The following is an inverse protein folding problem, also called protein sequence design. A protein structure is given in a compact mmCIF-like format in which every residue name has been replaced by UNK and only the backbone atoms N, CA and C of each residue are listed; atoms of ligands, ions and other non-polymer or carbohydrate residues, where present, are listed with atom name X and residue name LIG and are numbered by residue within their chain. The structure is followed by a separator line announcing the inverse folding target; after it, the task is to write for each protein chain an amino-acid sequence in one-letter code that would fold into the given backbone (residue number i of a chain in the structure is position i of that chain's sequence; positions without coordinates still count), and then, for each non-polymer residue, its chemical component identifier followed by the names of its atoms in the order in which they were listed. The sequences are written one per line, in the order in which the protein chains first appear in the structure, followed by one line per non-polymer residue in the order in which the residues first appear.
data_IF_867186348696
#
_entry.id   IF_867186348696
#
_cell.length_a   1.000
_cell.length_b   1.000
_cell.length_c   1.000
_cell.angle_alpha   90.00
_cell.angle_beta   90.00
_cell.angle_gamma   90.00
#
_symmetry.space_group_name_H-M   'P 1'
#
loop_
_entity.id
_entity.type
_entity.pdbx_description
1 polymer ?
#
# COMPACT_ATOMS: atom_id res chain seq x y z
N UNK A 1 -7.57 -27.84 8.44
CA UNK A 1 -7.38 -26.09 9.04
C UNK A 1 -7.41 -25.80 7.56
N UNK A 2 -6.71 -26.15 5.86
CA UNK A 2 -6.36 -24.88 4.69
C UNK A 2 -7.60 -24.52 4.05
N UNK A 3 -8.85 -25.26 4.91
CA UNK A 3 -10.03 -24.57 3.91
C UNK A 3 -10.17 -23.37 4.37
N UNK A 4 -9.87 -23.23 5.60
CA UNK A 4 -10.46 -21.90 6.39
C UNK A 4 -9.25 -20.80 6.36
N UNK A 5 -7.91 -20.96 6.02
CA UNK A 5 -6.94 -20.43 5.60
C UNK A 5 -6.92 -19.91 3.51
N UNK A 6 -7.53 -20.58 3.34
CA UNK A 6 -7.44 -20.52 1.73
C UNK A 6 -8.67 -19.90 1.70
N UNK A 7 -9.93 -19.68 2.71
CA UNK A 7 -10.87 -18.51 2.66
C UNK A 7 -11.13 -17.48 2.92
N UNK A 8 -9.72 -17.34 3.85
CA UNK A 8 -9.24 -16.17 4.46
C UNK A 8 -8.79 -15.38 3.33
N UNK A 9 -7.77 -16.01 2.84
CA UNK A 9 -6.79 -15.51 1.83
C UNK A 9 -7.58 -14.67 0.78
N UNK A 10 -9.01 -15.96 0.30
CA UNK A 10 -9.53 -15.66 -0.58
C UNK A 10 -10.55 -14.02 -0.35
N UNK A 11 -11.01 -13.68 1.11
CA UNK A 11 -11.45 -12.64 1.36
C UNK A 11 -10.34 -11.37 1.64
N UNK A 12 -9.34 -11.87 1.80
CA UNK A 12 -8.22 -10.73 1.90
C UNK A 12 -8.29 -10.14 0.36
N UNK A 13 -8.10 -11.18 -0.64
CA UNK A 13 -7.61 -10.48 -1.68
C UNK A 13 -8.79 -9.76 -2.43
N UNK A 14 -9.70 -9.82 -1.92
CA UNK A 14 -11.67 -9.16 -2.81
C UNK A 14 -11.42 -7.69 -2.11
N UNK A 15 -10.94 -7.93 -0.65
CA UNK A 15 -11.00 -6.78 -0.06
C UNK A 15 -10.13 -5.85 -0.58
N UNK A 16 -8.59 -6.58 -0.34
CA UNK A 16 -7.43 -5.83 -1.13
C UNK A 16 -7.99 -5.12 -2.46
N UNK A 17 -8.55 -6.10 -3.59
CA UNK A 17 -8.76 -5.51 -5.00
C UNK A 17 -9.80 -4.03 -4.90
N UNK A 18 -10.62 -4.38 -3.96
CA UNK A 18 -11.42 -3.45 -4.20
C UNK A 18 -10.93 -2.07 -3.12
N UNK A 19 -10.33 -2.08 -2.37
CA UNK A 19 -9.21 -0.70 -1.12
C UNK A 19 -8.74 -0.18 -2.60
N UNK A 20 -7.67 -0.99 -3.48
CA UNK A 20 -6.93 -0.35 -4.89
C UNK A 20 -7.36 -0.02 -5.74
N UNK A 21 -8.71 -0.20 -6.44
CA UNK A 21 -9.69 0.77 -7.08
C UNK A 21 -10.00 1.99 -5.97
N UNK A 22 -10.28 1.78 -5.19
CA UNK A 22 -10.51 2.98 -4.69
C UNK A 22 -9.40 4.28 -4.38
N UNK A 23 -8.18 3.15 -3.98
CA UNK A 23 -6.83 4.23 -3.73
C UNK A 23 -6.40 4.95 -5.24
N UNK A 24 -6.39 3.71 -6.11
CA UNK A 24 -6.15 4.36 -7.60
C UNK A 24 -7.14 5.62 -8.22
N UNK A 25 -8.31 5.27 -7.89
CA UNK A 25 -9.39 6.82 -7.60
C UNK A 25 -8.79 7.52 -6.99
N UNK A 26 -8.94 7.66 -5.78
CA UNK A 26 -8.71 8.79 -4.89
C UNK A 26 -6.86 9.55 -5.61
N UNK A 27 -6.05 8.80 -6.32
CA UNK A 27 -4.56 9.00 -6.63
C UNK A 27 -4.79 9.69 -8.19
N UNK A 28 -6.05 9.41 -9.36
CA UNK A 28 -6.37 10.04 -9.95
C UNK A 28 -6.96 11.83 -9.62
N UNK A 29 -7.68 11.89 -8.66
CA UNK A 29 -8.49 12.83 -8.15
C UNK A 29 -7.66 13.78 -7.23
N UNK A 30 -6.12 13.31 -7.79
CA UNK A 30 -4.82 14.40 -6.74
C UNK A 30 -4.55 14.99 -7.51
N UNK A 31 -4.46 17.06 -7.99
CA UNK A 31 -3.54 17.62 -8.75
C UNK A 31 -2.24 17.33 -8.66
N UNK A 32 -2.06 17.75 -9.59
CA UNK A 32 -0.04 17.38 -9.74
C UNK A 32 0.84 17.80 -8.75
N UNK A 33 0.72 18.55 -7.93
CA UNK A 33 1.70 19.11 -6.82
C UNK A 33 1.14 17.56 -5.25
N UNK A 34 -0.26 17.80 -5.29
CA UNK A 34 -0.39 16.72 -4.26
C UNK A 34 0.02 15.32 -4.87
N UNK A 35 0.07 15.15 -5.90
CA UNK A 35 0.75 13.96 -6.04
C UNK A 35 2.25 13.55 -5.76
N UNK A 36 3.06 14.63 -6.16
CA UNK A 36 4.17 14.99 -5.98
C UNK A 36 4.73 14.56 -4.30
N UNK A 37 3.60 15.52 -3.43
CA UNK A 37 3.84 15.05 -2.06
C UNK A 37 3.24 13.95 -1.18
N UNK A 38 2.40 13.16 -2.31
CA UNK A 38 1.83 11.41 -2.08
C UNK A 38 3.09 10.46 -2.14
N UNK A 39 3.89 10.99 -3.37
CA UNK A 39 4.91 9.77 -4.15
C UNK A 39 6.44 10.35 -2.64
N UNK A 40 6.55 11.09 -1.97
CA UNK A 40 7.74 11.11 -0.93
C UNK A 40 6.71 10.99 0.16
N UNK A 41 5.61 10.77 0.24
CA UNK A 41 5.11 10.37 1.55
C UNK A 41 4.76 8.85 1.55
N UNK A 42 5.16 8.68 -0.07
CA UNK A 42 4.67 6.84 0.27
C UNK A 42 5.98 6.27 0.44
N UNK A 43 7.25 6.96 -0.44
CA UNK A 43 8.19 5.83 -0.39
C UNK A 43 9.33 6.17 1.04
N UNK A 44 8.69 7.37 1.66
CA UNK A 44 9.13 7.07 3.28
C UNK A 44 8.64 6.26 3.96
N UNK A 45 7.33 5.95 3.94
CA UNK A 45 6.55 4.94 4.59
C UNK A 45 6.65 3.20 4.26
N UNK A 46 7.54 3.58 3.10
CA UNK A 46 7.63 2.15 2.76
C UNK A 46 9.35 1.72 3.35
N UNK A 47 9.82 2.96 3.26
CA UNK A 47 11.12 2.69 3.84
C UNK A 47 11.17 2.87 5.79
N UNK A 48 10.25 3.63 6.15
CA UNK A 48 9.64 3.11 7.73
C UNK A 48 9.14 1.59 8.20
N UNK A 49 8.31 1.25 7.06
CA UNK A 49 7.99 0.11 7.23
C UNK A 49 9.00 -0.99 7.22
N UNK A 50 10.08 -1.11 6.27
CA UNK A 50 10.85 -2.13 5.84
C UNK A 50 11.92 -2.10 6.73
N UNK A 51 11.89 -1.17 8.17
CA UNK A 51 12.83 -1.56 9.22
C UNK A 51 12.39 -2.33 10.06
N UNK A 52 10.98 -2.37 10.54
CA UNK A 52 10.14 -3.37 11.37
C UNK A 52 10.32 -4.34 11.03
N UNK A 53 10.38 -5.05 12.35
CA UNK A 53 10.21 -7.13 11.87
C UNK A 53 9.33 -7.54 12.02
N UNK A 54 8.01 -6.84 11.57
CA UNK A 54 7.19 -7.08 10.92
C UNK A 54 6.49 -5.51 9.94
N UNK A 55 7.12 -5.93 8.73
CA UNK A 55 6.89 -4.41 7.86
C UNK A 55 5.75 -4.17 7.27
N UNK A 56 4.48 -5.80 7.35
CA UNK A 56 3.53 -5.18 6.89
C UNK A 56 2.16 -4.80 7.43
N UNK A 57 2.60 -4.71 9.39
CA UNK A 57 1.47 -3.98 10.64
C UNK A 57 2.34 -2.57 10.59
N UNK A 58 2.82 -1.88 9.98
CA UNK A 58 3.35 -0.79 9.83
C UNK A 58 2.32 0.01 10.17
N UNK A 59 2.42 1.06 11.15
CA UNK A 59 1.33 2.46 11.49
C UNK A 59 0.42 1.63 12.63
N UNK A 60 0.65 0.05 12.82
CA UNK A 60 -0.45 -0.76 14.06
C UNK A 60 0.14 -0.04 15.22
N UNK A 61 -0.60 0.25 16.44
CA UNK A 61 0.20 0.62 17.67
C UNK A 61 -0.44 -0.08 18.43
N UNK A 62 -1.28 -1.50 18.26
CA UNK A 62 -1.61 -2.77 19.20
C UNK A 62 -0.40 -3.82 19.52
N UNK A 63 0.13 -4.31 20.30
CA UNK A 63 0.84 -5.54 20.71
C UNK A 63 0.26 -6.91 20.24
N UNK A 64 0.21 -7.08 19.48
CA UNK A 64 -0.45 -8.49 19.15
C UNK A 64 0.60 -9.54 18.83
N UNK A 65 0.79 -10.74 19.30
CA UNK A 65 1.56 -11.62 19.30
C UNK A 65 1.92 -12.00 17.85
N UNK A 66 0.52 -12.72 16.86
CA UNK A 66 0.83 -12.62 15.61
C UNK A 66 -0.70 -11.75 14.60
N UNK A 67 -0.60 -11.14 13.74
CA UNK A 67 -1.48 -10.58 12.83
C UNK A 67 -1.62 -11.07 11.56
N UNK A 68 -1.70 -11.76 10.95
CA UNK A 68 -1.95 -11.99 9.25
C UNK A 68 -1.54 -10.79 8.35
N UNK A 69 -2.99 -10.09 8.35
CA UNK A 69 -3.06 -8.80 7.71
C UNK A 69 -2.88 -7.68 8.97
N UNK A 70 -2.67 -6.23 8.78
CA UNK A 70 -2.82 -5.22 9.27
C UNK A 70 -4.44 -4.44 9.03
N UNK A 71 -4.94 -4.01 9.98
CA UNK A 71 -6.09 -3.39 9.95
C UNK A 71 -5.78 -2.03 9.39
N UNK A 72 -4.60 -1.58 9.84
CA UNK A 72 -4.71 -0.30 8.78
C UNK A 72 -4.41 -0.04 7.84
N UNK A 73 -4.34 -1.20 6.76
CA UNK A 73 -4.70 -1.33 5.29
C UNK A 73 -6.51 -0.54 5.15
N UNK A 74 -7.35 -1.39 5.75
CA UNK A 74 -8.65 -1.36 5.98
C UNK A 74 -8.93 0.49 6.25
N UNK A 75 -8.47 0.74 7.48
CA UNK A 75 -8.44 2.39 7.86
C UNK A 75 -8.17 3.68 7.04
N UNK A 76 -6.85 3.05 6.07
CA UNK A 76 -6.24 3.90 5.60
C UNK A 76 -7.05 3.86 4.60
N UNK A 77 -7.66 2.99 3.84
CA UNK A 77 -8.30 2.35 2.21
C UNK A 77 -9.86 3.47 2.90
N UNK A 78 -10.36 3.40 3.92
CA UNK A 78 -11.51 4.50 4.10
C UNK A 78 -11.61 5.72 3.69
N UNK A 79 -10.52 6.14 4.40
CA UNK A 79 -10.14 7.57 4.84
C UNK A 79 -9.39 8.23 3.47
N UNK A 80 -8.78 7.45 2.25
CA UNK A 80 -8.57 8.01 1.04
C UNK A 80 -9.91 8.90 0.43
N UNK A 81 -11.29 8.86 0.78
CA UNK A 81 -12.29 9.14 0.62
C UNK A 81 -12.66 11.02 1.35
N UNK A 82 -11.46 10.82 2.65
CA UNK A 82 -11.86 11.97 3.45
C UNK A 82 -12.25 13.53 2.83
N UNK A 83 -12.62 14.42 3.77
CA UNK A 83 -12.93 15.75 2.70
C UNK A 83 -10.88 16.56 3.23
N UNK A 84 -10.74 16.14 4.21
CA UNK A 84 -9.52 16.30 4.30
C UNK A 84 -7.95 16.25 3.20
N UNK A 85 -7.51 16.88 2.55
CA UNK A 85 -6.87 16.60 1.29
C UNK A 85 -5.13 15.96 2.17
N UNK A 86 -4.65 16.92 3.08
CA UNK A 86 -3.60 16.30 4.13
C UNK A 86 -4.15 14.95 4.38
N UNK A 87 -4.98 14.26 4.78
CA UNK A 87 -5.59 12.73 5.43
C UNK A 87 -5.69 12.29 4.44
N UNK A 88 -6.37 12.55 3.18
CA UNK A 88 -6.31 11.18 2.12
C UNK A 88 -4.92 11.26 1.24
N UNK A 89 -3.85 12.09 1.52
CA UNK A 89 -2.39 12.20 1.06
C UNK A 89 -2.09 10.62 1.77
N UNK A 90 -1.73 11.18 3.13
CA UNK A 90 -1.59 10.49 4.53
C UNK A 90 -1.93 8.88 4.19
N UNK A 91 -2.81 8.96 3.54
CA UNK A 91 -4.21 7.31 3.74
C UNK A 91 -3.14 7.08 2.80
N UNK A 92 -3.21 7.51 1.64
CA UNK A 92 -3.39 6.96 0.24
C UNK A 92 -1.81 6.06 0.72
N UNK A 93 -1.11 7.47 1.10
CA UNK A 93 0.73 6.22 1.05
C UNK A 93 0.71 5.72 1.89
N UNK A 94 0.56 5.61 3.33
CA UNK A 94 0.47 4.87 4.15
C UNK A 94 -0.29 3.55 3.79
N UNK A 95 -1.10 3.09 2.66
CA UNK A 95 -1.81 1.99 2.20
C UNK A 95 -1.30 1.27 1.30
N UNK A 96 -0.37 2.32 0.31
CA UNK A 96 0.34 1.82 -0.02
C UNK A 96 1.36 1.08 0.24
N UNK A 97 2.46 1.74 1.20
CA UNK A 97 3.15 0.69 1.78
C UNK A 97 2.91 0.05 2.81
N UNK A 98 1.86 -0.45 3.64
CA UNK A 98 1.49 -1.76 4.26
C UNK A 98 0.84 -2.69 3.33
N UNK A 99 0.42 -2.35 2.35
CA UNK A 99 -0.24 -2.98 1.35
C UNK A 99 0.89 -4.03 0.13
N UNK A 100 1.66 -3.32 -0.04
CA UNK A 100 2.85 -3.56 -0.69
C UNK A 100 4.40 -4.74 0.01
N UNK A 101 4.04 -4.50 1.32
CA UNK A 101 4.72 -5.36 2.47
C UNK A 101 4.24 -6.45 2.65
N UNK A 102 2.52 -6.46 2.58
CA UNK A 102 1.73 -7.33 2.91
C UNK A 102 1.79 -8.34 1.55
N UNK A 103 1.87 -8.07 0.44
CA UNK A 103 1.29 -8.74 -0.68
C UNK A 103 3.17 -9.13 -1.38
N UNK A 104 4.12 -8.28 -1.29
CA UNK A 104 5.23 -8.87 -2.10
C UNK A 104 5.89 -10.10 -2.01
N UNK A 105 5.39 -10.89 -0.77
CA UNK A 105 6.26 -12.62 -0.63
C UNK A 105 5.09 -13.17 -0.14
N UNK A 106 3.91 -12.67 -0.93
CA UNK A 106 2.74 -13.95 -0.58
C UNK A 106 2.88 -14.92 -1.97
N UNK A 107 2.99 -16.41 -1.35
CA UNK A 107 3.19 -17.64 -2.35
C UNK A 107 1.71 -17.32 -3.05
N UNK A 108 0.19 -16.66 -2.52
CA UNK A 108 -1.20 -16.97 -3.38
C UNK A 108 -0.74 -16.54 -4.38
N UNK A 109 -1.18 -16.69 -5.78
CA UNK A 109 -1.18 -16.12 -7.15
C UNK A 109 -2.25 -14.40 -7.04
N UNK A 110 -3.28 -14.80 -6.14
CA UNK A 110 -4.19 -13.54 -6.01
C UNK A 110 -3.34 -12.38 -5.38
N UNK A 111 -2.92 -12.57 -4.31
CA UNK A 111 -2.86 -11.73 -3.35
C UNK A 111 -1.16 -10.91 -4.70
N UNK A 112 -0.88 -11.93 -5.32
CA UNK A 112 0.35 -11.09 -6.56
C UNK A 112 -0.23 -10.30 -7.72
N UNK A 113 -1.52 -10.86 -7.67
CA UNK A 113 -2.10 -10.12 -8.39
C UNK A 113 -2.64 -8.44 -8.05
N UNK A 114 -2.58 -8.36 -6.51
CA UNK A 114 -3.02 -7.08 -5.70
C UNK A 114 -1.72 -6.69 -5.80
N UNK A 115 -0.15 -6.75 -5.98
CA UNK A 115 0.88 -6.53 -5.21
C UNK A 115 1.55 -5.96 -7.15
N UNK A 116 0.86 -6.58 -8.43
CA UNK A 116 1.29 -6.44 -9.54
C UNK A 116 -0.34 -4.75 -9.41
N UNK A 117 -0.72 -4.77 -9.23
CA UNK A 117 -2.00 -3.73 -9.20
C UNK A 117 -1.29 -2.21 -8.32
N UNK A 118 -0.26 -2.10 -7.22
CA UNK A 118 -0.02 -1.44 -6.20
C UNK A 118 1.36 -1.21 -6.94
N UNK A 119 1.99 -1.97 -7.75
CA UNK A 119 3.49 -1.33 -8.44
C UNK A 119 3.03 -0.42 -9.03
N UNK A 120 1.88 -0.94 -10.00
CA UNK A 120 0.74 0.34 -11.15
C UNK A 120 0.57 1.47 -10.37
N UNK A 121 0.26 1.15 -9.15
CA UNK A 121 -0.07 2.80 -8.98
C UNK A 121 0.92 3.53 -8.45
N UNK A 122 2.26 2.76 -7.64
CA UNK A 122 3.13 3.18 -7.58
C UNK A 122 4.08 4.00 -8.41
N UNK A 123 3.84 3.03 -9.82
CA UNK A 123 4.36 3.82 -11.00
C UNK A 123 3.97 4.59 -11.89
N UNK A 124 2.53 4.85 -11.65
CA UNK A 124 1.37 6.28 -11.61
C UNK A 124 1.96 7.35 -11.14
N UNK A 125 2.13 7.30 -9.97
CA UNK A 125 2.64 8.36 -9.16
C UNK A 125 3.99 8.72 -9.08
N UNK A 126 4.91 8.04 -9.68
CA UNK A 126 6.27 8.14 -9.80
C UNK A 126 6.54 9.00 -11.06
N UNK A 127 5.61 9.02 -11.91
CA UNK A 127 5.67 9.49 -13.19
C UNK A 127 4.71 11.27 -12.88
N UNK A 128 4.65 11.11 -11.87
CA UNK A 128 4.66 12.88 -11.12
C UNK A 128 5.68 13.44 -11.07
N UNK A 129 6.98 13.01 -10.59
CA UNK A 129 8.42 13.59 -10.20
C UNK A 129 9.45 13.03 -11.08
N UNK A 130 10.70 13.24 -11.51
CA UNK A 130 12.16 12.86 -11.20
C UNK A 130 12.13 12.27 -9.99
N UNK A 131 12.98 10.61 -10.09
CA UNK A 131 13.10 10.37 -8.91
C UNK A 131 14.81 10.29 -8.50
N UNK A 132 15.04 10.23 -7.40
CA UNK A 132 16.25 10.12 -7.64
C UNK A 132 17.38 8.50 -7.82
N UNK A 133 18.50 8.92 -8.24
CA UNK A 133 19.45 6.84 -8.88
C UNK A 133 18.78 6.23 -7.79
N UNK A 134 19.03 6.74 -6.45
CA UNK A 134 18.47 5.41 -5.55
C UNK A 134 17.23 4.93 -5.60
N UNK A 135 15.82 6.06 -5.42
CA UNK A 135 14.75 5.74 -5.67
C UNK A 135 14.55 4.83 -6.75
N UNK A 136 15.19 5.18 -7.93
CA UNK A 136 14.81 4.81 -9.22
C UNK A 136 15.39 3.44 -9.46
N UNK A 137 16.44 3.07 -8.66
CA UNK A 137 17.35 1.46 -8.59
C UNK A 137 16.26 0.92 -7.61
N UNK A 138 15.35 1.73 -6.48
CA UNK A 138 15.14 0.93 -5.46
C UNK A 138 13.69 0.24 -6.36
N UNK A 139 12.40 1.38 -7.39
CA UNK A 139 11.69 0.93 -8.05
C UNK A 139 12.12 -0.17 -9.13
N UNK A 140 13.32 -0.06 -9.70
CA UNK A 140 13.60 -1.45 -10.75
C UNK A 140 13.81 -3.17 -9.73
N UNK A 141 13.88 -2.55 -8.58
CA UNK A 141 14.59 -4.03 -7.46
C UNK A 141 13.16 -4.27 -6.93
N UNK A 142 11.69 -3.27 -6.48
CA UNK A 142 10.92 -3.25 -6.22
C UNK A 142 9.58 -4.24 -7.35
N UNK A 143 9.99 -3.91 -9.15
CA UNK A 143 8.94 -4.20 -9.79
C UNK A 143 9.28 -5.57 -10.03
#
# INVERSE_FOLDING_TARGET
MDMLITLLVHWRRHTLHKQAAAVRKAVHALDGAQRKLVVDQTLAEIQAAAVLPLPHLHGDNEPVMYRPWSPVAAVAASRVRDRSILLRQRSIALWLAVVYHETRQSPDAGLQAVHREVLGILRELRDARPLTTSESAWFKAAA
#
